data_IF_266632496203
#
_entry.id   IF_266632496203
#
_cell.length_a   1.000
_cell.length_b   1.000
_cell.length_c   1.000
_cell.angle_alpha   90.00
_cell.angle_beta   90.00
_cell.angle_gamma   90.00
#
_symmetry.space_group_name_H-M   'P 1'
#
loop_
_entity.id
_entity.type
_entity.pdbx_description
1 polymer ?
#
# COMPACT_ATOMS: atom_id res chain seq x y z
N UNK A 1 -9.08 7.83 19.89
CA UNK A 1 -10.21 8.16 21.19
C UNK A 1 -9.48 9.37 21.61
N UNK A 2 -8.73 10.04 21.94
CA UNK A 2 -7.79 11.25 22.47
C UNK A 2 -8.71 12.31 21.84
N UNK A 3 -7.80 12.57 20.51
CA UNK A 3 -8.42 13.19 19.48
C UNK A 3 -9.38 13.45 19.67
N UNK A 4 -10.71 12.49 19.46
CA UNK A 4 -12.09 12.58 19.84
C UNK A 4 -12.89 13.48 20.61
N UNK A 5 -11.91 13.66 21.86
CA UNK A 5 -12.08 14.25 23.33
C UNK A 5 -11.81 15.75 23.04
N UNK A 6 -10.92 16.04 22.48
CA UNK A 6 -10.32 17.43 22.58
C UNK A 6 -11.32 18.17 20.93
N UNK A 7 -11.87 17.61 20.22
CA UNK A 7 -13.02 17.68 19.21
C UNK A 7 -14.36 18.31 19.65
N UNK A 8 -14.47 16.52 20.97
CA UNK A 8 -15.82 17.27 21.55
C UNK A 8 -15.50 18.66 22.69
N UNK A 9 -14.26 18.60 23.24
CA UNK A 9 -14.24 19.85 24.44
C UNK A 9 -14.57 21.06 23.40
N UNK A 10 -13.89 20.71 22.06
CA UNK A 10 -13.71 22.72 21.54
C UNK A 10 -15.01 22.72 20.61
N UNK A 11 -16.12 21.61 20.74
CA UNK A 11 -17.30 21.69 20.23
C UNK A 11 -18.19 22.26 21.35
N UNK A 12 -17.71 21.80 22.49
CA UNK A 12 -18.78 22.22 23.71
C UNK A 12 -18.68 23.76 24.35
N UNK A 13 -17.03 24.21 24.19
CA UNK A 13 -16.76 25.58 24.71
C UNK A 13 -16.86 26.33 23.19
N UNK A 14 -17.51 26.34 22.10
CA UNK A 14 -17.94 27.21 21.09
C UNK A 14 -19.44 26.90 21.21
N UNK A 15 -20.42 26.09 21.57
CA UNK A 15 -21.68 25.96 21.51
C UNK A 15 -21.94 26.44 23.40
N UNK A 16 -21.03 26.36 24.59
CA UNK A 16 -21.52 27.07 25.18
C UNK A 16 -20.98 28.57 25.54
N UNK A 17 -20.37 28.91 24.49
CA UNK A 17 -20.42 30.56 23.99
C UNK A 17 -21.44 31.17 23.04
N UNK A 18 -21.32 30.27 21.94
CA UNK A 18 -22.44 30.85 20.94
C UNK A 18 -23.81 31.12 21.18
N UNK A 19 -23.84 29.91 21.86
CA UNK A 19 -25.79 29.49 22.04
C UNK A 19 -26.54 30.68 23.29
N UNK A 20 -25.81 31.41 24.09
CA UNK A 20 -26.47 31.93 24.64
C UNK A 20 -26.47 33.25 24.53
N UNK A 21 -25.31 33.28 23.67
CA UNK A 21 -25.44 34.99 22.59
C UNK A 21 -26.36 34.88 21.92
N UNK A 22 -26.36 34.06 20.89
CA UNK A 22 -26.90 34.29 19.53
C UNK A 22 -28.38 33.39 19.72
N UNK A 23 -28.60 32.86 20.62
CA UNK A 23 -30.05 32.08 20.68
C UNK A 23 -30.00 30.63 20.31
N UNK A 24 -30.64 29.74 20.91
CA UNK A 24 -30.77 28.33 20.47
C UNK A 24 -32.00 28.11 19.21
N UNK A 25 -31.38 28.51 18.08
CA UNK A 25 -31.77 28.72 17.10
C UNK A 25 -31.02 27.99 15.79
N UNK A 26 -31.45 27.13 14.95
CA UNK A 26 -30.55 26.99 13.14
C UNK A 26 -29.98 27.30 13.32
N UNK A 27 -30.37 28.57 13.22
CA UNK A 27 -28.80 29.52 12.39
C UNK A 27 -27.89 29.35 13.05
N UNK A 28 -27.84 29.34 14.77
CA UNK A 28 -26.68 29.28 15.77
C UNK A 28 -26.02 28.22 15.11
N UNK A 29 -26.61 27.08 15.39
CA UNK A 29 -25.92 25.86 15.02
C UNK A 29 -25.18 25.97 13.79
N UNK A 30 -25.42 26.31 12.66
CA UNK A 30 -24.72 26.74 11.46
C UNK A 30 -23.45 27.83 11.88
N UNK A 31 -23.22 28.85 12.66
CA UNK A 31 -22.08 29.63 13.30
C UNK A 31 -21.17 28.78 14.10
N UNK A 32 -21.68 27.50 14.89
CA UNK A 32 -20.85 26.58 15.35
C UNK A 32 -19.78 25.64 14.94
N UNK A 33 -21.19 25.57 13.54
CA UNK A 33 -20.79 23.87 12.79
C UNK A 33 -19.56 24.71 11.79
N UNK A 34 -19.29 25.83 11.61
CA UNK A 34 -17.98 26.39 10.70
C UNK A 34 -16.66 26.25 11.33
N UNK A 35 -16.41 26.78 12.43
CA UNK A 35 -14.90 27.10 12.88
C UNK A 35 -14.87 24.70 13.58
N UNK A 36 -16.04 24.14 14.00
CA UNK A 36 -15.89 23.15 14.83
C UNK A 36 -15.22 21.92 13.31
N UNK A 37 -16.10 22.44 12.24
CA UNK A 37 -15.57 21.34 10.44
C UNK A 37 -13.81 21.87 10.78
N UNK A 38 -13.43 22.95 10.78
CA UNK A 38 -11.92 23.62 10.30
C UNK A 38 -11.32 23.09 11.18
N UNK A 39 -12.16 22.73 12.76
CA UNK A 39 -11.05 22.06 13.69
C UNK A 39 -10.76 20.69 13.54
N UNK A 40 -12.35 19.92 12.83
CA UNK A 40 -11.79 18.72 12.29
C UNK A 40 -11.25 18.64 11.21
N UNK A 41 -11.22 19.40 10.27
CA UNK A 41 -10.09 18.82 9.55
C UNK A 41 -8.57 19.46 9.29
N UNK A 42 -8.45 20.50 10.70
CA UNK A 42 -7.03 20.60 10.93
C UNK A 42 -6.51 19.72 11.65
N UNK A 43 -7.27 18.74 12.51
CA UNK A 43 -6.93 17.51 13.58
C UNK A 43 -6.69 16.04 12.30
N UNK A 44 -7.47 16.18 11.41
CA UNK A 44 -7.33 15.07 10.82
C UNK A 44 -8.72 13.63 10.87
N UNK A 45 -9.65 14.65 11.67
CA UNK A 45 -10.63 13.68 12.47
C UNK A 45 -12.67 13.93 12.01
N UNK A 46 -12.09 13.27 10.30
CA UNK A 46 -13.33 13.59 9.61
C UNK A 46 -14.66 12.48 10.28
N UNK A 47 -13.58 11.72 10.94
CA UNK A 47 -14.60 10.16 11.65
C UNK A 47 -15.71 11.06 12.56
N UNK A 48 -15.11 12.27 13.24
CA UNK A 48 -15.76 12.69 14.20
C UNK A 48 -16.79 13.69 13.98
N UNK A 49 -17.00 14.42 12.66
CA UNK A 49 -17.71 14.94 12.27
C UNK A 49 -18.99 14.80 12.59
N UNK A 50 -19.43 13.82 12.12
CA UNK A 50 -21.30 13.34 11.97
C UNK A 50 -21.61 13.30 13.84
N UNK A 51 -20.51 12.08 14.53
CA UNK A 51 -21.14 12.11 15.62
C UNK A 51 -20.83 12.99 16.94
N UNK A 52 -19.89 14.07 16.83
CA UNK A 52 -20.16 14.80 17.83
C UNK A 52 -21.23 16.26 17.29
N UNK A 53 -21.31 16.23 16.23
CA UNK A 53 -22.00 17.37 15.19
C UNK A 53 -23.90 16.87 15.86
N UNK A 54 -24.02 15.84 16.08
CA UNK A 54 -25.70 15.19 16.60
C UNK A 54 -25.99 15.94 18.23
N UNK A 55 -24.16 15.70 18.85
CA UNK A 55 -24.45 16.09 20.18
C UNK A 55 -24.51 17.47 20.67
N UNK A 56 -24.14 18.10 19.43
CA UNK A 56 -24.17 19.36 19.55
C UNK A 56 -25.55 19.86 19.33
N UNK A 57 -26.77 19.06 18.45
CA UNK A 57 -27.99 19.53 18.29
C UNK A 57 -29.07 18.89 19.68
N UNK A 58 -28.56 18.40 20.48
CA UNK A 58 -29.27 18.34 21.83
C UNK A 58 -29.15 19.40 22.51
N UNK A 59 -28.19 20.60 22.16
CA UNK A 59 -27.94 21.72 23.22
C UNK A 59 -29.12 22.68 22.38
N UNK A 60 -28.87 22.73 21.25
CA UNK A 60 -30.50 23.34 20.31
C UNK A 60 -31.57 23.06 20.95
N UNK A 61 -32.22 21.44 21.19
CA UNK A 61 -32.74 21.32 21.19
C UNK A 61 -33.19 21.15 22.86
N UNK A 62 -33.00 21.38 23.47
CA UNK A 62 -32.58 21.03 24.73
C UNK A 62 -32.66 22.79 25.58
N UNK A 63 -32.42 23.86 24.47
CA UNK A 63 -32.79 25.38 24.42
C UNK A 63 -31.85 25.63 26.29
N UNK A 64 -30.63 24.78 26.07
CA UNK A 64 -29.51 24.76 27.60
C UNK A 64 -28.37 23.79 26.87
N UNK A 65 -27.28 24.87 27.86
CA UNK A 65 -25.58 24.48 27.90
C UNK A 65 -25.37 24.53 29.38
N UNK A 66 -26.47 23.70 30.08
CA UNK A 66 -25.81 23.81 31.62
C UNK A 66 -24.99 22.77 31.82
N UNK A 67 -24.32 22.70 32.71
CA UNK A 67 -23.18 21.78 33.23
C UNK A 67 -23.76 20.28 33.01
N UNK A 68 -25.27 19.69 33.94
CA UNK A 68 -25.60 18.62 33.54
C UNK A 68 -25.68 18.11 32.42
N UNK A 69 -26.57 19.01 31.71
CA UNK A 69 -26.33 18.98 29.90
C UNK A 69 -25.51 18.07 29.32
N UNK A 70 -24.29 19.39 29.66
CA UNK A 70 -22.62 18.85 29.25
C UNK A 70 -22.31 17.45 29.49
N UNK A 71 -22.48 17.19 30.90
CA UNK A 71 -22.18 15.86 31.52
C UNK A 71 -22.91 14.82 30.56
N UNK A 72 -24.45 15.14 30.58
CA UNK A 72 -25.39 14.14 29.54
C UNK A 72 -24.44 13.67 28.39
N UNK A 73 -24.35 15.00 27.18
CA UNK A 73 -23.65 14.33 26.15
C UNK A 73 -22.16 13.87 26.27
N UNK A 74 -20.97 14.22 27.24
CA UNK A 74 -20.49 13.34 27.69
C UNK A 74 -20.20 12.51 28.07
N UNK A 75 -20.98 11.62 28.96
CA UNK A 75 -21.58 10.48 29.25
C UNK A 75 -22.06 9.81 27.92
N UNK A 76 -23.13 10.21 27.08
CA UNK A 76 -23.15 9.87 25.80
C UNK A 76 -21.99 9.26 24.49
N UNK A 77 -21.26 10.08 24.68
CA UNK A 77 -20.06 10.10 24.25
C UNK A 77 -19.06 9.27 24.28
N UNK A 78 -19.23 9.02 25.85
CA UNK A 78 -18.30 7.83 26.59
C UNK A 78 -18.66 6.49 26.29
N UNK A 79 -20.06 6.61 26.40
CA UNK A 79 -20.68 5.21 25.97
C UNK A 79 -20.39 4.57 24.15
N UNK A 80 -20.69 5.57 23.93
CA UNK A 80 -20.89 5.49 22.00
C UNK A 80 -18.92 4.89 21.71
N UNK A 81 -18.10 5.99 22.08
CA UNK A 81 -16.84 5.62 22.41
C UNK A 81 -16.50 3.56 22.65
N UNK A 82 -17.17 3.76 23.76
CA UNK A 82 -16.81 2.72 24.72
C UNK A 82 -17.13 1.46 23.99
N UNK A 83 -18.63 1.50 23.90
CA UNK A 83 -18.81 0.34 22.53
C UNK A 83 -18.36 0.19 21.33
N UNK A 84 -17.64 1.19 20.72
CA UNK A 84 -17.44 1.24 19.80
C UNK A 84 -15.54 0.75 19.66
N UNK A 85 -15.01 0.87 20.77
CA UNK A 85 -14.00 0.20 21.33
C UNK A 85 -13.67 -0.89 21.43
N UNK A 86 -14.78 -1.47 22.35
CA UNK A 86 -15.48 -3.05 22.80
C UNK A 86 -15.03 -3.71 21.29
N UNK A 87 -16.38 -3.24 20.49
CA UNK A 87 -16.42 -3.53 18.90
C UNK A 87 -15.07 -4.30 18.45
N UNK A 88 -13.89 -2.90 18.00
CA UNK A 88 -13.25 -3.15 17.67
C UNK A 88 -12.56 -3.94 18.24
N UNK A 89 -11.96 -4.01 19.70
CA UNK A 89 -11.19 -5.35 19.90
C UNK A 89 -11.85 -6.54 19.82
N UNK A 90 -13.08 -7.00 19.45
CA UNK A 90 -13.76 -7.96 19.07
C UNK A 90 -13.32 -8.60 18.07
N UNK A 91 -13.26 -7.47 16.87
CA UNK A 91 -12.56 -7.47 15.57
C UNK A 91 -11.56 -8.47 15.26
N UNK A 92 -11.99 -9.50 14.48
CA UNK A 92 -10.63 -10.67 14.38
C UNK A 92 -9.72 -10.03 13.79
N UNK A 93 -8.80 -10.52 14.01
CA UNK A 93 -7.13 -9.57 14.07
C UNK A 93 -7.03 -10.15 12.25
N UNK A 94 -6.99 -8.87 11.38
CA UNK A 94 -6.82 -9.01 10.24
C UNK A 94 -5.79 -9.65 9.51
N UNK A 95 -4.50 -9.15 11.02
CA UNK A 95 -3.00 -10.04 10.61
C UNK A 95 -3.00 -11.08 9.34
N UNK A 96 -3.64 -12.10 10.08
CA UNK A 96 -3.79 -13.50 9.76
C UNK A 96 -4.05 -13.66 8.19
N UNK A 97 -4.96 -12.94 7.67
CA UNK A 97 -5.66 -12.69 6.15
C UNK A 97 -4.29 -11.44 5.13
N UNK A 98 -3.69 -11.06 6.09
CA UNK A 98 -2.67 -10.09 5.46
C UNK A 98 -1.42 -10.84 4.94
N UNK A 99 -0.96 -11.82 6.04
CA UNK A 99 -0.12 -12.39 5.49
C UNK A 99 -0.26 -13.56 4.57
N UNK A 100 -1.42 -14.17 4.70
CA UNK A 100 -2.37 -15.08 2.76
C UNK A 100 -2.14 -14.02 2.11
N UNK A 101 -2.27 -13.05 2.05
CA UNK A 101 -2.41 -12.23 0.53
C UNK A 101 -0.79 -11.66 0.19
N UNK A 102 -0.01 -11.91 1.17
CA UNK A 102 1.29 -11.33 1.04
C UNK A 102 2.17 -12.86 0.47
N UNK A 103 1.68 -13.71 1.13
CA UNK A 103 2.51 -14.93 0.36
C UNK A 103 1.59 -15.49 -1.05
N UNK A 104 0.60 -14.80 -0.83
CA UNK A 104 0.17 -15.41 -2.39
C UNK A 104 0.61 -14.12 -3.70
N UNK A 105 0.87 -13.13 -3.08
CA UNK A 105 1.72 -12.26 -4.01
C UNK A 105 2.60 -12.65 -4.57
N UNK A 106 3.64 -13.52 -3.43
CA UNK A 106 5.47 -13.62 -3.43
C UNK A 106 4.87 -14.41 -4.19
N UNK A 107 4.34 -15.70 -4.43
CA UNK A 107 4.07 -17.19 -5.08
C UNK A 107 3.68 -17.14 -6.37
N UNK A 108 3.10 -15.67 -6.24
CA UNK A 108 2.93 -15.01 -8.09
C UNK A 108 3.94 -14.41 -8.70
N UNK A 109 4.71 -13.56 -7.85
CA UNK A 109 6.09 -12.97 -8.41
C UNK A 109 7.31 -14.28 -8.83
N UNK A 110 7.16 -15.17 -8.23
CA UNK A 110 7.63 -16.25 -8.38
C UNK A 110 7.78 -17.00 -9.36
N UNK A 111 6.18 -17.37 -9.62
CA UNK A 111 5.71 -17.61 -10.97
C UNK A 111 5.85 -17.07 -12.00
N UNK A 112 5.71 -15.65 -11.90
CA UNK A 112 6.41 -14.82 -13.11
C UNK A 112 7.65 -14.89 -13.47
N UNK A 113 8.39 -15.11 -12.72
CA UNK A 113 10.16 -14.62 -12.41
C UNK A 113 10.38 -16.44 -13.34
N UNK A 114 10.00 -17.79 -12.93
CA UNK A 114 10.04 -18.32 -13.44
C UNK A 114 9.52 -18.64 -15.21
N UNK A 115 8.58 -18.22 -15.36
CA UNK A 115 8.02 -17.99 -16.43
C UNK A 115 8.82 -17.05 -17.60
N UNK A 116 9.10 -16.04 -17.11
CA UNK A 116 10.12 -15.30 -17.91
C UNK A 116 11.95 -15.83 -18.23
N UNK A 117 12.30 -16.87 -17.17
CA UNK A 117 13.53 -17.57 -17.70
C UNK A 117 13.06 -18.41 -18.86
N UNK A 118 11.78 -19.51 -18.91
CA UNK A 118 11.51 -20.19 -19.99
C UNK A 118 11.48 -19.48 -21.02
N UNK A 119 10.56 -18.38 -20.99
CA UNK A 119 10.33 -17.24 -22.35
C UNK A 119 11.78 -17.17 -22.68
N UNK A 120 12.94 -16.71 -21.81
CA UNK A 120 14.34 -16.41 -22.42
C UNK A 120 14.65 -17.04 -23.59
N UNK A 121 14.78 -18.43 -23.08
CA UNK A 121 15.05 -19.50 -23.50
C UNK A 121 14.25 -19.67 -24.90
N UNK A 122 13.06 -19.45 -25.08
CA UNK A 122 12.12 -20.15 -26.37
C UNK A 122 12.32 -19.14 -27.66
N UNK A 123 12.84 -20.10 -29.14
CA UNK A 123 12.15 -18.97 -29.73
C UNK A 123 10.83 -18.58 -30.16
N UNK A 124 9.59 -19.12 -30.13
CA UNK A 124 8.75 -18.94 -30.13
C UNK A 124 7.96 -18.71 -28.77
N UNK A 125 7.31 -17.19 -28.49
CA UNK A 125 6.65 -16.36 -27.60
C UNK A 125 5.55 -15.76 -28.13
N UNK A 126 4.46 -16.81 -28.64
CA UNK A 126 3.14 -16.47 -29.06
C UNK A 126 2.35 -16.15 -28.27
N UNK A 127 2.85 -17.60 -26.89
CA UNK A 127 1.58 -17.54 -25.72
C UNK A 127 1.92 -16.95 -24.66
N UNK A 128 3.06 -16.01 -24.97
CA UNK A 128 3.58 -15.24 -23.60
C UNK A 128 2.48 -14.22 -23.72
N UNK A 129 1.52 -14.40 -23.83
CA UNK A 129 0.39 -12.74 -23.47
C UNK A 129 0.55 -11.77 -22.01
N UNK A 130 1.25 -11.88 -21.19
CA UNK A 130 1.04 -11.32 -20.17
C UNK A 130 -0.15 -11.17 -18.90
N UNK A 131 -1.13 -12.15 -19.05
CA UNK A 131 -2.18 -12.30 -18.57
C UNK A 131 -2.02 -12.26 -17.19
N UNK A 132 -0.49 -12.79 -16.71
CA UNK A 132 -0.14 -13.11 -15.23
C UNK A 132 0.03 -12.23 -14.92
N UNK A 133 0.40 -10.98 -15.45
CA UNK A 133 0.29 -9.42 -14.86
C UNK A 133 -1.20 -8.69 -14.51
N UNK A 134 -2.01 -8.82 -15.14
CA UNK A 134 -3.12 -7.86 -14.51
C UNK A 134 -3.86 -8.96 -13.34
N UNK A 135 -3.44 -10.15 -13.42
CA UNK A 135 -4.05 -11.34 -12.05
C UNK A 135 -2.91 -10.31 -11.09
N UNK A 136 -2.33 -10.31 -11.10
CA UNK A 136 -0.88 -10.07 -10.25
C UNK A 136 -1.22 -8.12 -9.69
N UNK A 137 -1.83 -7.38 -10.73
CA UNK A 137 -2.17 -5.97 -10.62
C UNK A 137 -3.28 -6.56 -9.45
N UNK A 138 -4.23 -7.00 -10.24
CA UNK A 138 -5.43 -7.44 -9.27
C UNK A 138 -5.29 -7.79 -7.91
N UNK A 139 -4.57 -8.46 -7.47
CA UNK A 139 -3.34 -8.73 -6.14
C UNK A 139 -3.20 -7.90 -5.18
N UNK A 140 -2.57 -6.92 -5.95
CA UNK A 140 -1.64 -6.00 -5.55
C UNK A 140 -3.05 -5.13 -4.78
N UNK A 141 -3.93 -4.60 -5.96
CA UNK A 141 -4.84 -3.76 -5.26
C UNK A 141 -5.80 -4.30 -4.35
N UNK A 142 -6.17 -5.40 -4.25
CA UNK A 142 -6.72 -5.93 -3.12
C UNK A 142 -5.90 -5.88 -1.54
N UNK A 143 -4.70 -6.10 -2.09
CA UNK A 143 -3.59 -6.21 -0.62
C UNK A 143 -3.43 -4.73 -0.38
N UNK A 144 -3.06 -4.01 -0.98
CA UNK A 144 -3.28 -2.30 -0.58
C UNK A 144 -4.56 -1.85 0.33
N UNK A 145 -5.77 -2.42 -0.37
CA UNK A 145 -7.25 -2.17 0.05
C UNK A 145 -7.38 -2.92 1.95
N UNK A 146 -6.63 -3.92 1.89
CA UNK A 146 -6.80 -4.55 3.17
C UNK A 146 -5.58 -4.23 4.15
N UNK A 147 -4.14 -3.63 3.91
CA UNK A 147 -3.45 -3.46 4.38
C UNK A 147 -3.66 -2.12 4.80
N UNK A 148 -4.26 -0.74 3.65
CA UNK A 148 -4.97 0.17 4.80
C UNK A 148 -6.33 0.12 5.97
N UNK A 149 -7.05 -0.86 5.59
CA UNK A 149 -7.92 -1.33 6.25
C UNK A 149 -7.35 -1.66 7.81
N UNK A 150 -6.16 -2.54 8.01
CA UNK A 150 -5.77 -2.76 8.56
C UNK A 150 -4.94 -1.74 9.48
N UNK A 151 -4.73 -0.99 8.79
CA UNK A 151 -3.78 0.40 9.96
C UNK A 151 -4.40 1.09 10.03
N UNK A 152 -6.02 1.52 9.66
CA UNK A 152 -6.73 2.28 10.15
C UNK A 152 -7.93 1.98 11.11
N UNK A 153 -7.63 0.13 11.15
CA UNK A 153 -8.24 -0.67 12.82
C UNK A 153 -7.22 -0.41 13.65
N UNK A 154 -6.29 -0.60 13.56
CA UNK A 154 -4.77 -0.24 14.95
C UNK A 154 -4.64 0.87 14.95
N UNK A 155 -5.18 1.69 16.31
CA UNK A 155 -5.17 3.02 17.06
C UNK A 155 -4.15 3.11 17.84
N UNK A 156 -3.26 2.03 18.02
CA UNK A 156 -2.15 1.79 19.03
C UNK A 156 -0.48 1.13 18.18
N UNK A 157 -0.68 0.99 17.49
CA UNK A 157 0.93 0.38 16.57
C UNK A 157 0.69 1.31 15.28
N UNK A 158 1.98 2.05 15.11
CA UNK A 158 2.13 2.76 14.14
C UNK A 158 2.91 1.44 12.58
N UNK A 159 2.27 0.32 12.71
CA UNK A 159 2.62 -0.62 11.87
C UNK A 159 2.09 -0.57 10.23
N UNK A 160 3.17 0.42 9.86
CA UNK A 160 2.96 0.82 8.17
C UNK A 160 3.76 -0.35 7.81
N UNK A 161 4.15 -1.31 8.41
CA UNK A 161 4.95 -2.16 7.48
C UNK A 161 4.14 -3.02 6.22
N UNK A 162 2.99 -3.57 6.42
CA UNK A 162 2.35 -4.14 5.03
C UNK A 162 2.00 -3.01 3.83
N UNK A 163 2.06 -1.70 4.45
CA UNK A 163 1.71 -0.50 3.75
C UNK A 163 2.87 -0.56 2.55
N UNK A 164 4.17 -0.48 3.31
CA UNK A 164 5.40 -0.33 2.63
C UNK A 164 5.37 -1.59 2.15
N UNK A 165 5.38 -2.60 2.40
CA UNK A 165 5.91 -3.74 1.96
C UNK A 165 5.02 -4.34 0.80
N UNK A 166 3.59 -3.84 0.66
CA UNK A 166 2.84 -3.41 -0.89
C UNK A 166 3.10 -2.60 -1.20
N UNK A 167 3.63 -1.45 -1.24
CA UNK A 167 4.51 -0.58 -2.23
C UNK A 167 5.40 -1.55 -2.72
N UNK A 168 6.40 -1.83 -1.82
CA UNK A 168 7.80 -2.62 -2.29
C UNK A 168 7.29 -3.29 -3.59
N UNK A 169 6.35 -4.02 -3.34
CA UNK A 169 5.47 -5.27 -4.80
C UNK A 169 4.99 -4.35 -5.67
N UNK A 170 4.34 -3.32 -5.60
CA UNK A 170 4.13 -2.97 -7.03
C UNK A 170 5.10 -2.25 -7.61
N UNK A 171 6.10 -1.63 -6.72
CA UNK A 171 7.56 -1.01 -7.70
C UNK A 171 8.09 -2.00 -8.54
N UNK A 172 8.33 -3.58 -7.65
CA UNK A 172 8.61 -4.88 -8.13
C UNK A 172 7.79 -5.21 -9.46
N UNK A 173 6.55 -5.32 -9.07
CA UNK A 173 5.64 -5.65 -10.56
C UNK A 173 5.98 -4.84 -11.87
N UNK A 174 6.37 -2.89 -11.77
CA UNK A 174 6.78 -2.58 -12.73
C UNK A 174 8.15 -2.68 -13.24
N UNK A 175 8.85 -3.14 -12.81
CA UNK A 175 10.29 -3.67 -13.45
C UNK A 175 9.55 -4.92 -13.94
N UNK A 176 9.13 -6.05 -13.81
CA UNK A 176 8.75 -7.18 -13.78
C UNK A 176 8.35 -6.97 -14.94
N UNK A 177 7.50 -5.80 -15.25
CA UNK A 177 6.77 -5.83 -16.71
C UNK A 177 7.42 -5.20 -17.60
N UNK A 178 8.34 -4.30 -17.17
CA UNK A 178 9.97 -4.35 -18.28
C UNK A 178 10.54 -4.65 -18.82
N UNK A 179 10.44 -5.59 -17.71
CA UNK A 179 11.48 -7.17 -18.05
C UNK A 179 10.76 -7.76 -19.41
N UNK A 180 9.85 -8.49 -18.79
CA UNK A 180 8.10 -8.82 -19.93
C UNK A 180 8.55 -8.54 -21.50
N UNK A 181 8.29 -7.34 -21.35
CA UNK A 181 8.39 -6.36 -22.54
C UNK A 181 9.36 -6.39 -23.51
N UNK A 182 10.95 -6.17 -22.94
CA UNK A 182 12.36 -6.52 -23.23
C UNK A 182 11.98 -8.23 -24.09
N UNK A 183 11.78 -8.99 -23.09
CA UNK A 183 11.90 -10.56 -23.62
C UNK A 183 11.15 -10.80 -24.79
N UNK A 184 9.70 -10.69 -24.76
CA UNK A 184 8.91 -10.59 -26.20
C UNK A 184 9.68 -10.06 -26.59
N UNK A 185 10.30 -9.21 -27.14
CA UNK A 185 11.45 -8.50 -28.45
C UNK A 185 12.67 -9.34 -28.68
N UNK A 186 13.03 -10.06 -28.04
CA UNK A 186 13.69 -11.60 -28.43
C UNK A 186 13.69 -12.41 -29.23
N UNK A 187 14.65 -11.99 -30.45
CA UNK A 187 13.42 -12.62 -32.02
C UNK A 187 14.74 -14.01 -31.87
N UNK A 188 16.04 -14.24 -31.24
CA UNK A 188 16.82 -15.04 -30.75
C UNK A 188 16.85 -15.66 -29.91
N UNK A 189 17.86 -17.15 -29.01
CA UNK A 189 17.83 -17.66 -28.17
C UNK A 189 19.52 -17.33 -28.26
N UNK A 190 20.78 -16.59 -27.97
CA UNK A 190 21.84 -16.23 -27.76
C UNK A 190 22.31 -17.38 -26.53
N UNK A 191 23.69 -17.53 -26.45
CA UNK A 191 24.15 -18.55 -25.43
C UNK A 191 24.06 -17.97 -24.43
N UNK A 192 23.66 -16.35 -24.35
CA UNK A 192 23.98 -15.77 -23.45
C UNK A 192 22.70 -15.58 -22.63
N UNK A 193 21.58 -15.62 -23.19
CA UNK A 193 19.97 -15.52 -22.85
C UNK A 193 20.04 -17.05 -21.79
N UNK A 194 20.96 -18.18 -21.92
CA UNK A 194 20.75 -19.01 -21.16
C UNK A 194 21.26 -18.59 -19.19
N UNK A 195 22.57 -17.84 -19.10
CA UNK A 195 23.31 -17.36 -18.31
C UNK A 195 22.06 -16.50 -17.83
N UNK A 196 21.51 -15.62 -18.27
CA UNK A 196 20.57 -14.82 -17.66
C UNK A 196 19.06 -15.53 -17.54
N UNK A 197 19.09 -16.27 -17.97
CA UNK A 197 17.31 -17.26 -17.25
C UNK A 197 17.81 -18.17 -16.40
N UNK A 198 19.16 -18.62 -16.00
CA UNK A 198 19.41 -19.22 -14.67
C UNK A 198 19.63 -18.13 -13.82
N UNK A 199 19.87 -17.29 -14.09
CA UNK A 199 20.41 -16.07 -12.99
C UNK A 199 18.66 -15.37 -12.42
N UNK A 200 17.75 -15.62 -13.46
CA UNK A 200 16.44 -15.27 -12.78
C UNK A 200 15.65 -16.56 -12.08
N UNK A 201 15.99 -17.61 -12.84
CA UNK A 201 15.36 -19.31 -11.45
C UNK A 201 16.33 -19.31 -10.39
N UNK A 202 17.38 -18.66 -10.01
CA UNK A 202 17.83 -19.02 -9.28
C UNK A 202 17.41 -17.40 -7.88
N UNK A 203 17.10 -16.60 -8.54
CA UNK A 203 16.48 -15.31 -8.20
C UNK A 203 15.02 -15.65 -7.57
N UNK A 204 14.59 -16.21 -8.61
CA UNK A 204 12.96 -16.88 -8.00
C UNK A 204 13.06 -18.13 -7.15
N UNK A 205 14.01 -18.89 -6.68
CA UNK A 205 13.84 -19.96 -6.13
C UNK A 205 14.15 -19.74 -4.74
N UNK A 206 15.34 -18.35 -4.66
CA UNK A 206 15.57 -17.55 -3.45
C UNK A 206 14.62 -16.10 -3.18
N UNK A 207 13.93 -16.38 -3.73
CA UNK A 207 12.79 -15.10 -3.58
C UNK A 207 12.17 -15.42 -2.09
N UNK A 208 12.69 -15.04 -0.75
CA UNK A 208 12.32 -14.54 0.30
C UNK A 208 12.41 -13.38 0.56
N UNK A 209 11.56 -12.73 1.66
CA UNK A 209 11.54 -11.44 2.68
C UNK A 209 12.62 -11.12 3.44
N UNK A 210 13.44 -12.11 3.67
CA UNK A 210 14.42 -12.88 4.66
C UNK A 210 15.68 -12.49 3.96
N UNK A 211 15.74 -12.52 2.16
CA UNK A 211 16.93 -12.79 1.77
C UNK A 211 17.77 -12.19 1.66
N UNK A 212 19.09 -12.29 1.64
CA UNK A 212 20.30 -11.18 1.67
C UNK A 212 20.53 -11.32 0.32
N UNK A 213 20.13 -9.71 -0.38
CA UNK A 213 20.38 -9.66 -1.66
C UNK A 213 21.91 -9.31 -2.13
N UNK A 214 22.64 -9.41 -1.15
CA UNK A 214 24.35 -9.76 -1.50
C UNK A 214 24.41 -10.72 -2.42
N UNK A 215 24.50 -11.85 -2.16
CA UNK A 215 24.39 -13.24 -3.13
C UNK A 215 23.64 -12.51 -4.54
N UNK A 216 22.61 -12.47 -4.90
CA UNK A 216 21.84 -12.18 -5.80
C UNK A 216 22.69 -11.01 -6.58
N UNK A 217 23.39 -10.40 -5.80
CA UNK A 217 23.85 -8.70 -6.34
C UNK A 217 25.67 -9.31 -6.72
N UNK A 218 25.99 -10.20 -6.18
CA UNK A 218 27.66 -11.35 -6.38
C UNK A 218 27.28 -11.72 -7.90
N UNK A 219 25.98 -12.83 -7.82
CA UNK A 219 25.86 -13.58 -8.99
C UNK A 219 25.52 -12.42 -10.30
N UNK A 220 25.19 -11.49 -10.16
CA UNK A 220 24.81 -10.74 -11.18
C UNK A 220 25.81 -9.36 -11.55
N UNK A 221 26.82 -8.93 -10.92
CA UNK A 221 28.05 -8.91 -11.21
C UNK A 221 28.80 -9.74 -12.00
N UNK A 222 29.18 -11.42 -11.49
CA UNK A 222 29.60 -12.91 -12.16
C UNK A 222 29.18 -12.18 -13.73
N UNK A 223 27.65 -12.11 -13.85
CA UNK A 223 27.02 -12.52 -15.28
C UNK A 223 27.35 -11.31 -16.21
N UNK A 224 27.60 -9.94 -15.53
CA UNK A 224 28.14 -9.06 -16.15
C UNK A 224 29.39 -9.03 -16.64
N UNK A 225 30.60 -9.11 -15.76
CA UNK A 225 31.69 -9.25 -16.39
C UNK A 225 31.77 -10.85 -17.21
N UNK A 226 31.13 -11.92 -17.42
CA UNK A 226 30.60 -13.29 -18.34
C UNK A 226 30.32 -12.17 -19.79
N UNK A 227 29.82 -11.28 -19.34
CA UNK A 227 29.41 -10.87 -21.22
C UNK A 227 30.42 -9.62 -21.65
N UNK A 228 31.12 -9.17 -20.75
CA UNK A 228 31.94 -8.04 -20.77
C UNK A 228 33.54 -8.82 -21.90
N UNK A 229 33.86 -9.74 -20.93
CA UNK A 229 34.53 -10.94 -21.76
C UNK A 229 34.15 -11.56 -23.01
N UNK A 230 32.78 -11.64 -23.23
CA UNK A 230 32.72 -12.28 -24.71
C UNK A 230 32.96 -11.85 -25.66
N UNK A 231 33.11 -12.12 -27.09
CA UNK A 231 33.83 -11.83 -28.77
C UNK A 231 32.30 -11.26 -29.17
N UNK A 232 33.06 -9.95 -29.66
CA UNK A 232 32.08 -8.95 -30.31
C UNK A 232 31.01 -9.53 -31.27
N UNK A 233 29.78 -8.67 -31.23
CA UNK A 233 28.33 -9.57 -32.09
C UNK A 233 29.05 -9.34 -33.76
N UNK A 234 28.80 -10.56 -34.41
CA UNK A 234 28.84 -10.64 -35.64
C UNK A 234 28.30 -9.95 -36.98
N UNK A 235 26.80 -10.30 -36.25
CA UNK A 235 25.52 -10.08 -36.87
C UNK A 235 25.01 -8.68 -36.06
N UNK A 236 24.12 -7.92 -36.77
CA UNK A 236 23.26 -7.39 -36.45
C UNK A 236 22.00 -7.38 -35.24
N UNK A 237 21.66 -8.28 -35.80
CA UNK A 237 20.70 -9.02 -34.88
C UNK A 237 21.53 -9.51 -33.57
N UNK A 238 21.92 -10.37 -33.76
CA UNK A 238 23.11 -10.95 -32.37
C UNK A 238 23.33 -9.74 -31.81
N UNK A 239 24.10 -8.31 -32.08
CA UNK A 239 24.11 -6.99 -31.59
C UNK A 239 22.73 -6.51 -30.48
N UNK A 240 21.54 -6.49 -31.22
CA UNK A 240 20.67 -6.26 -31.21
C UNK A 240 20.08 -7.18 -29.38
N UNK A 241 19.97 -8.15 -30.19
CA UNK A 241 19.73 -9.12 -28.90
C UNK A 241 20.48 -8.82 -27.87
N UNK A 242 22.23 -8.80 -27.98
CA UNK A 242 22.87 -9.05 -26.85
C UNK A 242 22.75 -7.34 -26.03
N UNK A 243 22.25 -6.42 -26.76
CA UNK A 243 22.10 -5.31 -26.09
C UNK A 243 21.40 -5.14 -25.36
N UNK A 244 20.01 -6.16 -25.73
CA UNK A 244 18.37 -6.13 -25.08
C UNK A 244 19.16 -6.63 -23.51
N UNK A 245 19.88 -7.98 -23.80
CA UNK A 245 20.17 -8.96 -22.38
C UNK A 245 20.89 -8.29 -21.52
N UNK A 246 22.10 -7.28 -22.04
CA UNK A 246 22.73 -6.62 -21.01
C UNK A 246 22.07 -5.53 -20.26
N UNK A 247 20.59 -5.14 -21.21
CA UNK A 247 19.99 -4.07 -20.56
C UNK A 247 19.17 -4.71 -19.33
N UNK A 248 18.59 -5.81 -19.63
CA UNK A 248 17.80 -6.35 -18.73
C UNK A 248 18.56 -6.99 -17.49
N UNK A 249 20.08 -6.64 -17.44
CA UNK A 249 21.08 -7.23 -16.42
C UNK A 249 21.13 -5.89 -15.61
N UNK A 250 21.14 -4.32 -16.23
CA UNK A 250 21.16 -3.45 -15.98
C UNK A 250 19.99 -3.17 -14.51
N UNK A 251 18.53 -3.29 -14.94
CA UNK A 251 17.34 -2.62 -14.82
C UNK A 251 17.11 -3.19 -13.39
N UNK A 252 18.25 -4.21 -12.69
CA UNK A 252 18.56 -4.97 -11.19
C UNK A 252 19.02 -3.59 -11.06
N UNK A 253 20.28 -3.26 -11.07
CA UNK A 253 21.55 -2.27 -10.39
C UNK A 253 20.62 -0.84 -10.18
N UNK A 254 20.25 -0.12 -11.08
CA UNK A 254 19.51 1.00 -11.25
C UNK A 254 18.48 1.22 -10.45
N UNK A 255 17.65 0.61 -9.89
CA UNK A 255 16.53 1.17 -8.90
C UNK A 255 16.78 0.27 -7.69
N UNK A 256 17.56 1.27 -6.58
CA UNK A 256 17.76 0.62 -5.59
C UNK A 256 16.44 0.45 -4.34
N UNK A 257 16.53 -0.83 -4.02
CA UNK A 257 15.60 -0.68 -2.80
C UNK A 257 15.71 -0.19 -2.16
N UNK A 258 14.98 1.03 -2.05
CA UNK A 258 14.96 2.18 -0.84
C UNK A 258 13.58 1.92 0.08
#
# INVERSE_FOLDING_TARGET
TAKRMIIFVIMTILSAVIFPLAGYHVWAFGIVLIPYLFSCMALDMKEAIAPIAVLCTHYVSAKSCSPSMILNEFLILMIGAGIGTLWNLYMPDGRRQLLEYQKTVDDKIVYILHRMAIYIELEDKTDYTGSCFDELDAMLVNLKKEALRYMNNHLITEDDYYYEYMQMRARQCVILKRIYADIIRLTTTPEQGKALADFIRQTADEFAEQNNVETLLSELERLHHHYEQQQLPVTRQEFENRSMLYHLSLIHISEPTR
#
